data_IF_988415144580
#
_entry.id   IF_988415144580
#
_cell.length_a   1.000
_cell.length_b   1.000
_cell.length_c   1.000
_cell.angle_alpha   90.00
_cell.angle_beta   90.00
_cell.angle_gamma   90.00
#
_symmetry.space_group_name_H-M   'P 1'
#
loop_
_entity.id
_entity.type
_entity.pdbx_description
1 polymer ?
#
# COMPACT_ATOMS: atom_id res chain seq x y z
N UNK A 1 7.84 -4.44 14.80
CA UNK A 1 8.15 -4.68 13.79
C UNK A 1 8.44 -2.65 13.90
N UNK A 2 10.11 -2.32 14.17
CA UNK A 2 10.90 -1.17 14.40
C UNK A 2 10.16 -0.32 13.21
N UNK A 3 10.41 1.30 13.74
CA UNK A 3 10.07 2.27 12.91
C UNK A 3 11.14 2.45 11.53
N UNK A 4 12.68 1.94 11.94
CA UNK A 4 13.82 1.75 10.89
C UNK A 4 13.49 0.59 9.84
N UNK A 5 12.43 -0.58 10.55
CA UNK A 5 12.47 -1.80 9.51
C UNK A 5 11.58 -1.22 8.55
N UNK A 6 10.73 -0.35 8.42
CA UNK A 6 10.08 -0.06 7.76
C UNK A 6 10.23 0.96 6.57
N UNK A 7 11.34 1.93 6.88
CA UNK A 7 12.14 2.35 6.27
C UNK A 7 13.23 2.01 5.62
N UNK A 8 13.83 1.08 5.62
CA UNK A 8 14.56 0.18 5.05
C UNK A 8 13.56 -0.71 3.38
N UNK A 9 12.33 -1.10 3.81
CA UNK A 9 11.15 -1.90 3.30
C UNK A 9 11.35 -0.71 2.30
N UNK A 10 11.05 0.45 2.65
CA UNK A 10 10.47 1.43 1.56
C UNK A 10 11.67 1.91 0.39
N UNK A 11 12.86 1.65 1.23
CA UNK A 11 13.94 2.14 0.39
C UNK A 11 14.29 0.69 -0.76
N UNK A 12 14.21 -0.49 -0.32
CA UNK A 12 14.40 -1.70 -0.99
C UNK A 12 13.11 -1.44 -2.06
N UNK A 13 11.46 -0.89 -1.99
CA UNK A 13 10.50 -0.80 -2.86
C UNK A 13 9.99 0.43 -4.00
N UNK A 14 11.46 1.51 -3.51
CA UNK A 14 11.60 2.80 -4.35
C UNK A 14 12.74 1.94 -5.75
N UNK A 15 13.26 0.94 -5.52
CA UNK A 15 14.18 0.50 -6.43
C UNK A 15 13.27 -0.29 -7.66
N UNK A 16 11.79 -0.50 -6.86
CA UNK A 16 10.98 -1.59 -8.21
C UNK A 16 9.60 -0.48 -8.45
N UNK A 17 9.90 0.36 -9.18
CA UNK A 17 8.75 1.25 -10.35
C UNK A 17 7.37 0.01 -10.73
N UNK A 18 7.83 -1.06 -11.31
CA UNK A 18 6.84 -1.86 -11.70
C UNK A 18 5.92 -2.06 -10.78
N UNK A 19 6.26 -2.23 -9.75
CA UNK A 19 5.59 -2.81 -8.00
C UNK A 19 4.87 -1.23 -7.12
N UNK A 20 5.44 -0.40 -7.75
CA UNK A 20 4.81 0.57 -7.17
C UNK A 20 3.82 1.34 -8.04
N UNK A 21 3.94 1.15 -9.07
CA UNK A 21 2.26 1.43 -10.21
C UNK A 21 1.59 0.86 -9.86
N UNK A 22 2.04 -1.01 -9.83
CA UNK A 22 1.06 -2.00 -9.53
C UNK A 22 0.16 -1.91 -8.04
N UNK A 23 0.68 -1.44 -7.26
CA UNK A 23 0.09 -0.99 -5.95
C UNK A 23 -0.59 0.19 -5.87
N UNK A 24 -0.30 1.00 -6.58
CA UNK A 24 -1.32 2.55 -6.75
C UNK A 24 -2.56 2.53 -7.92
N UNK A 25 -2.37 1.58 -8.44
CA UNK A 25 -3.08 0.84 -9.68
C UNK A 25 -4.58 0.18 -8.69
N UNK A 26 -3.86 -0.59 -8.05
CA UNK A 26 -4.72 -2.10 -7.55
C UNK A 26 -5.69 -1.51 -6.39
N UNK A 27 -4.30 -0.78 -5.24
CA UNK A 27 -4.81 -0.74 -4.15
C UNK A 27 -5.35 1.64 -4.46
N UNK A 28 -7.00 1.46 -4.61
CA UNK A 28 -7.60 2.38 -4.44
C UNK A 28 -8.89 2.57 -3.61
N UNK A 29 -9.11 4.12 -3.46
CA UNK A 29 -10.35 3.69 -2.69
C UNK A 29 -11.98 3.78 -3.29
N UNK A 30 -12.86 2.63 -2.48
CA UNK A 30 -14.24 2.99 -3.18
C UNK A 30 -14.98 3.99 -2.99
N UNK A 31 -16.77 4.08 -2.99
CA UNK A 31 -17.41 4.73 -2.92
C UNK A 31 -17.65 4.92 -1.35
N UNK A 32 -17.18 4.22 -0.20
CA UNK A 32 -17.42 3.66 1.00
C UNK A 32 -16.38 4.39 1.69
N UNK A 33 -15.46 5.01 1.24
CA UNK A 33 -13.76 5.55 1.47
C UNK A 33 -13.42 3.87 2.12
N UNK A 34 -12.84 2.91 1.54
CA UNK A 34 -12.28 1.50 1.60
C UNK A 34 -11.73 1.11 0.54
N UNK A 35 -10.75 1.09 1.18
CA UNK A 35 -9.55 -0.34 0.48
C UNK A 35 -10.50 -1.15 -0.63
N UNK A 36 -10.54 -1.06 -2.43
CA UNK A 36 -10.85 -1.90 -3.28
C UNK A 36 -10.67 -3.34 -3.06
N UNK A 37 -9.29 -3.32 -2.80
CA UNK A 37 -8.25 -4.98 -2.78
C UNK A 37 -7.96 -5.52 -1.79
N UNK A 38 -8.20 -4.75 -0.42
CA UNK A 38 -8.27 -4.97 1.00
C UNK A 38 -9.80 -5.52 1.45
N UNK A 39 -10.95 -5.08 0.30
CA UNK A 39 -11.64 -5.50 0.61
C UNK A 39 -12.11 -7.16 0.52
N UNK A 40 -11.44 -8.16 -0.29
CA UNK A 40 -11.73 -8.88 -0.55
C UNK A 40 -10.98 -10.52 0.67
N UNK A 41 -12.28 -10.53 1.02
CA UNK A 41 -12.09 -12.09 2.52
C UNK A 41 -11.08 -12.58 1.93
N UNK A 42 -9.89 -13.10 2.77
CA UNK A 42 -9.31 -14.33 2.77
C UNK A 42 -7.67 -13.84 2.59
N UNK A 43 -7.63 -12.11 2.69
CA UNK A 43 -5.98 -11.78 1.79
C UNK A 43 -5.65 -10.95 2.84
N UNK A 44 -6.67 -10.52 4.15
CA UNK A 44 -5.73 -10.24 5.04
C UNK A 44 -6.81 -9.56 6.13
N UNK A 45 -6.99 -7.95 6.32
CA UNK A 45 -8.18 -7.28 7.17
C UNK A 45 -9.12 -6.91 6.16
N UNK A 46 -10.00 -7.43 6.44
CA UNK A 46 -11.01 -7.43 5.43
C UNK A 46 -11.96 -5.63 5.64
N UNK A 47 -12.07 -4.70 4.46
CA UNK A 47 -12.43 -3.31 4.98
C UNK A 47 -11.58 -2.23 5.46
N UNK A 48 -10.74 -2.16 4.89
CA UNK A 48 -9.57 -1.51 5.46
C UNK A 48 -9.68 -0.05 4.87
N UNK A 49 -9.71 1.18 5.80
CA UNK A 49 -9.74 2.16 5.15
C UNK A 49 -8.80 2.56 4.58
N UNK A 50 -9.68 3.71 3.65
CA UNK A 50 -8.59 4.12 2.85
C UNK A 50 -7.61 5.81 3.46
N UNK A 51 -6.57 5.93 3.17
CA UNK A 51 -5.25 4.87 2.44
C UNK A 51 -5.27 3.33 3.30
N UNK A 52 -5.02 2.76 2.46
CA UNK A 52 -4.75 1.56 3.37
C UNK A 52 -3.15 1.28 3.30
N UNK A 53 -2.27 0.51 4.09
CA UNK A 53 -0.84 0.55 4.53
C UNK A 53 -0.22 0.20 3.34
N UNK A 54 -0.85 -0.54 2.22
CA UNK A 54 0.27 -0.93 0.78
C UNK A 54 0.36 0.30 -0.07
N UNK A 55 -0.37 0.74 0.08
CA UNK A 55 -0.92 2.20 -0.80
C UNK A 55 0.19 3.23 -0.10
N UNK A 56 0.10 3.74 1.29
CA UNK A 56 0.76 4.54 2.14
C UNK A 56 2.26 3.96 1.90
N UNK A 57 2.99 2.90 1.68
CA UNK A 57 4.06 2.03 1.55
C UNK A 57 4.56 2.80 0.12
N UNK A 58 3.57 2.29 -0.80
CA UNK A 58 3.86 2.53 -2.22
C UNK A 58 3.67 4.20 -2.56
N UNK A 59 3.65 5.05 -1.83
CA UNK A 59 3.15 6.59 -1.83
C UNK A 59 4.37 6.85 -1.20
N UNK A 60 4.89 6.32 -0.30
CA UNK A 60 6.35 6.80 0.54
C UNK A 60 7.62 6.39 -0.21
N UNK A 61 7.49 5.27 -1.16
CA UNK A 61 8.49 4.44 -2.18
C UNK A 61 8.53 5.49 -2.96
N UNK A 62 7.34 6.10 -3.61
CA UNK A 62 7.34 7.12 -4.86
C UNK A 62 7.97 8.19 -4.70
N UNK A 63 7.69 8.74 -3.41
CA UNK A 63 8.31 9.81 -2.97
C UNK A 63 10.07 10.13 -2.42
N UNK A 64 10.62 8.83 -2.31
CA UNK A 64 12.05 8.52 -1.70
C UNK A 64 12.59 8.66 -3.13
#
# INVERSE_FOLDING_TARGET
MTEGAWAEFVAELATRRDVIERLMADHRPNAAGLCVECTTPGRGTPRESWPCSLWTLADAARRA
#
